data_IF_125662628284
#
_entry.id   IF_125662628284
#
_cell.length_a   1.000
_cell.length_b   1.000
_cell.length_c   1.000
_cell.angle_alpha   90.00
_cell.angle_beta   90.00
_cell.angle_gamma   90.00
#
_symmetry.space_group_name_H-M   'P 1'
#
loop_
_entity.id
_entity.type
_entity.pdbx_description
1 polymer ?
#
# COMPACT_ATOMS: atom_id res chain seq x y z
N UNK A 1 -66.54 -22.97 -44.10
CA UNK A 1 -66.41 -21.91 -42.88
C UNK A 1 -65.06 -22.25 -42.93
N UNK A 2 -63.88 -20.61 -42.80
CA UNK A 2 -62.35 -20.44 -42.77
C UNK A 2 -62.25 -19.98 -41.23
N UNK A 3 -61.28 -20.68 -40.71
CA UNK A 3 -60.76 -20.40 -39.63
C UNK A 3 -59.73 -19.39 -39.85
N UNK A 4 -59.68 -18.24 -39.95
CA UNK A 4 -58.47 -17.28 -39.74
C UNK A 4 -57.89 -17.21 -38.72
N UNK A 5 -56.55 -18.24 -38.71
CA UNK A 5 -55.63 -17.86 -37.36
C UNK A 5 -55.11 -16.15 -37.39
N UNK A 6 -54.95 -15.67 -36.15
CA UNK A 6 -54.73 -14.27 -35.83
C UNK A 6 -52.96 -14.33 -36.01
N UNK A 7 -52.13 -13.82 -36.52
CA UNK A 7 -50.78 -13.54 -36.51
C UNK A 7 -50.28 -12.82 -35.23
N UNK A 8 -51.26 -12.31 -34.63
CA UNK A 8 -50.49 -12.05 -33.06
C UNK A 8 -49.75 -12.83 -32.06
N UNK A 9 -49.79 -13.75 -32.40
CA UNK A 9 -48.80 -15.04 -31.07
C UNK A 9 -48.12 -15.64 -31.53
N UNK A 10 -47.25 -15.35 -32.91
CA UNK A 10 -45.82 -15.93 -32.95
C UNK A 10 -44.84 -14.13 -32.91
N UNK A 11 -45.13 -13.23 -32.10
CA UNK A 11 -44.42 -11.83 -32.00
C UNK A 11 -43.73 -11.88 -30.75
N UNK A 12 -44.55 -12.73 -29.57
CA UNK A 12 -43.96 -12.12 -28.46
C UNK A 12 -43.38 -13.25 -27.55
N UNK A 13 -42.45 -14.22 -28.48
CA UNK A 13 -41.60 -15.15 -27.93
C UNK A 13 -39.94 -14.98 -27.78
N UNK A 14 -39.89 -14.27 -29.03
CA UNK A 14 -38.79 -13.34 -29.36
C UNK A 14 -38.05 -12.47 -28.57
N UNK A 15 -38.80 -11.83 -27.54
CA UNK A 15 -38.41 -10.39 -26.98
C UNK A 15 -38.17 -11.01 -25.79
N UNK A 16 -37.78 -12.12 -25.08
CA UNK A 16 -37.18 -12.62 -23.89
C UNK A 16 -36.01 -13.26 -23.72
N UNK A 17 -35.17 -12.94 -24.74
CA UNK A 17 -34.22 -13.97 -24.83
C UNK A 17 -32.91 -12.94 -25.18
N UNK A 18 -32.84 -11.55 -24.73
CA UNK A 18 -31.71 -10.88 -24.44
C UNK A 18 -31.40 -10.85 -23.24
N UNK A 19 -31.47 -11.73 -22.13
CA UNK A 19 -31.04 -11.76 -20.82
C UNK A 19 -30.04 -10.49 -20.91
N UNK A 20 -30.35 -9.51 -20.11
CA UNK A 20 -29.58 -8.65 -19.96
C UNK A 20 -28.09 -8.99 -18.46
N UNK A 21 -27.27 -9.20 -19.55
CA UNK A 21 -25.73 -9.57 -18.86
C UNK A 21 -25.53 -7.95 -18.27
N UNK A 22 -26.01 -7.72 -17.00
CA UNK A 22 -25.47 -6.77 -15.87
C UNK A 22 -24.22 -7.04 -15.50
N UNK A 23 -23.36 -6.89 -16.91
CA UNK A 23 -22.02 -6.84 -16.39
C UNK A 23 -21.98 -5.74 -14.65
N UNK A 24 -21.58 -6.06 -13.45
CA UNK A 24 -21.17 -5.98 -12.17
C UNK A 24 -20.12 -5.12 -12.09
N UNK A 25 -20.13 -3.82 -12.44
CA UNK A 25 -18.77 -3.04 -12.95
C UNK A 25 -18.00 -3.42 -11.16
N UNK A 26 -17.17 -4.20 -10.98
CA UNK A 26 -16.79 -4.31 -9.53
C UNK A 26 -16.43 -2.47 -9.27
N UNK A 27 -17.21 -1.99 -8.35
CA UNK A 27 -16.95 -1.17 -7.74
C UNK A 27 -15.59 -0.84 -7.60
N UNK A 28 -14.81 -0.19 -7.93
CA UNK A 28 -12.88 0.20 -8.06
C UNK A 28 -13.12 0.22 -6.22
N UNK A 29 -12.22 -0.62 -5.48
CA UNK A 29 -12.03 -0.24 -4.26
C UNK A 29 -11.00 0.41 -3.96
N UNK A 30 -10.69 1.58 -3.49
CA UNK A 30 -9.89 2.10 -3.52
C UNK A 30 -9.50 1.58 -2.50
N UNK A 31 -8.02 1.37 -1.84
CA UNK A 31 -7.57 1.01 -0.78
C UNK A 31 -7.68 2.16 -0.03
N UNK A 32 -7.91 2.03 1.45
CA UNK A 32 -7.88 3.19 2.26
C UNK A 32 -6.59 2.55 3.34
N UNK A 33 -5.56 3.96 3.31
CA UNK A 33 -4.88 3.66 4.40
C UNK A 33 -5.83 4.14 5.53
N UNK A 34 -4.80 3.68 6.55
CA UNK A 34 -5.29 3.06 8.11
C UNK A 34 -4.49 3.50 9.20
N UNK A 35 -4.23 4.26 9.97
CA UNK A 35 -2.97 4.50 11.24
C UNK A 35 -3.37 3.06 12.36
N UNK A 36 -4.18 2.68 12.51
CA UNK A 36 -4.58 1.23 13.16
C UNK A 36 -4.82 0.09 12.76
N UNK A 37 -4.74 0.00 11.29
CA UNK A 37 -4.45 -1.42 10.53
C UNK A 37 -3.07 -1.33 9.50
N UNK A 38 -3.12 -2.95 8.80
CA UNK A 38 -2.27 -2.93 8.09
C UNK A 38 -3.21 -3.55 7.01
N UNK A 39 -4.44 -3.71 6.76
CA UNK A 39 -5.24 -4.22 5.33
C UNK A 39 -5.24 -3.45 4.17
N UNK A 40 -5.11 -2.45 4.22
CA UNK A 40 -4.61 -1.61 2.62
C UNK A 40 -3.80 -2.19 1.90
N UNK A 41 -2.36 -2.92 3.01
CA UNK A 41 -1.47 -3.94 1.62
C UNK A 41 -1.98 -5.37 1.17
N UNK A 42 -3.47 -5.98 2.04
CA UNK A 42 -4.04 -6.87 1.72
C UNK A 42 -5.37 -6.36 -0.07
N UNK A 43 -5.97 -5.34 0.61
CA UNK A 43 -6.32 -4.37 -0.43
C UNK A 43 -5.64 -4.45 -1.75
N UNK A 44 -4.39 -3.37 -1.61
CA UNK A 44 -3.76 -3.37 -2.52
C UNK A 44 -2.98 -4.44 -3.69
N UNK A 45 -2.27 -5.43 -2.66
CA UNK A 45 -2.76 -6.72 -3.65
C UNK A 45 -3.43 -7.50 -4.19
N UNK A 46 -4.97 -7.09 -4.07
CA UNK A 46 -5.95 -7.63 -4.61
C UNK A 46 -6.00 -6.98 -5.87
N UNK A 47 -5.51 -5.78 -5.95
CA UNK A 47 -5.44 -4.81 -7.00
C UNK A 47 -4.32 -5.11 -8.16
N UNK A 48 -3.40 -5.30 -7.26
CA UNK A 48 -1.61 -5.69 -8.26
C UNK A 48 -1.53 -6.57 -8.43
N UNK A 49 -1.98 -7.62 -7.82
CA UNK A 49 -1.77 -9.07 -8.03
C UNK A 49 -0.14 -9.25 -8.14
N UNK A 50 0.68 -9.45 -7.18
CA UNK A 50 2.13 -9.15 -7.37
C UNK A 50 2.85 -10.73 -6.32
N UNK A 51 1.42 -11.19 -5.93
CA UNK A 51 1.76 -12.40 -5.37
C UNK A 51 2.50 -12.74 -3.67
N UNK A 52 2.67 -13.82 -3.07
CA UNK A 52 3.08 -13.74 -1.98
C UNK A 52 4.58 -13.00 -1.45
N UNK A 53 5.22 -13.24 -2.75
CA UNK A 53 6.73 -12.43 -2.79
C UNK A 53 6.73 -10.85 -2.92
N UNK A 54 5.58 -10.60 -3.44
CA UNK A 54 5.57 -9.38 -3.87
C UNK A 54 5.63 -8.22 -2.74
N UNK A 55 5.92 -7.01 -3.00
CA UNK A 55 5.54 -5.94 -2.37
C UNK A 55 4.45 -5.78 -1.41
N UNK A 56 3.29 -5.79 -1.57
CA UNK A 56 2.36 -5.43 -1.00
C UNK A 56 2.68 -6.76 0.69
N UNK A 57 2.66 -7.34 0.22
CA UNK A 57 2.06 -8.78 1.42
C UNK A 57 3.83 -9.31 1.86
N UNK A 58 4.85 -9.29 0.99
CA UNK A 58 6.33 -9.70 1.55
C UNK A 58 7.21 -8.73 2.41
N UNK A 59 6.36 -7.18 1.80
CA UNK A 59 7.13 -5.85 2.29
C UNK A 59 6.49 -5.25 3.01
N UNK A 60 5.08 -4.90 2.71
CA UNK A 60 4.49 -3.76 2.68
C UNK A 60 3.71 -4.13 4.31
N UNK A 61 3.18 -4.98 4.11
CA UNK A 61 2.09 -5.91 5.16
C UNK A 61 2.77 -6.26 6.36
N UNK A 62 3.80 -7.24 6.22
CA UNK A 62 4.99 -7.52 7.39
C UNK A 62 5.78 -6.39 7.98
N UNK A 63 6.08 -5.29 7.90
CA UNK A 63 6.68 -4.16 8.18
C UNK A 63 5.58 -3.05 8.94
N UNK A 64 4.83 -2.76 7.96
CA UNK A 64 3.37 -2.15 8.90
C UNK A 64 2.80 -2.99 10.30
N UNK A 65 2.83 -4.46 9.98
CA UNK A 65 2.72 -5.10 11.19
C UNK A 65 3.22 -5.51 12.53
N UNK A 66 4.96 -5.00 12.10
CA UNK A 66 6.08 -5.37 12.38
C UNK A 66 6.27 -3.86 14.25
N UNK A 67 5.64 -2.85 13.21
CA UNK A 67 5.87 -1.58 13.94
C UNK A 67 4.38 -1.40 14.79
N UNK A 68 3.30 -1.65 13.93
CA UNK A 68 2.64 -1.72 14.43
C UNK A 68 2.14 -2.24 15.90
N UNK A 69 2.47 -3.73 16.08
CA UNK A 69 2.81 -4.63 17.22
C UNK A 69 4.01 -4.34 18.25
N UNK A 70 4.85 -2.70 17.95
CA UNK A 70 6.07 -2.95 19.05
C UNK A 70 5.37 -1.01 19.83
N UNK A 71 4.71 -0.89 19.19
CA UNK A 71 4.05 0.61 19.13
C UNK A 71 3.78 0.61 20.63
N UNK A 72 3.49 -0.06 21.56
CA UNK A 72 3.17 -0.05 22.82
C UNK A 72 4.07 -0.25 23.98
N UNK A 73 5.38 -0.91 23.20
CA UNK A 73 6.57 -1.47 24.07
C UNK A 73 7.74 -0.48 23.68
N UNK A 74 7.43 0.52 23.28
CA UNK A 74 8.76 2.05 22.76
C UNK A 74 8.09 3.41 23.65
N UNK A 75 9.29 4.11 23.52
CA UNK A 75 8.91 5.43 23.79
C UNK A 75 7.75 5.90 23.03
N UNK A 76 6.80 7.04 23.76
CA UNK A 76 5.72 7.87 23.12
C UNK A 76 6.41 8.26 22.03
N UNK A 77 7.50 9.18 21.51
CA UNK A 77 8.12 9.44 20.35
C UNK A 77 8.14 8.71 19.08
N UNK A 78 8.76 7.84 19.54
CA UNK A 78 8.75 6.57 18.68
C UNK A 78 7.72 5.77 18.11
N UNK A 79 6.84 5.16 19.04
CA UNK A 79 5.46 4.92 18.96
C UNK A 79 4.43 5.59 17.50
N UNK A 80 4.70 6.94 17.91
CA UNK A 80 4.11 8.07 17.16
C UNK A 80 4.56 7.89 15.72
N UNK A 81 6.25 7.86 15.96
CA UNK A 81 7.06 7.37 14.25
C UNK A 81 6.83 6.21 13.72
N UNK A 82 6.42 5.10 14.13
CA UNK A 82 5.79 4.01 13.76
C UNK A 82 4.09 4.19 12.76
N UNK A 83 3.34 4.89 13.56
CA UNK A 83 2.42 5.36 13.34
C UNK A 83 2.50 6.48 11.90
N UNK A 84 3.15 7.23 12.00
CA UNK A 84 2.91 8.21 11.31
C UNK A 84 3.95 7.69 9.66
N UNK A 85 4.91 6.64 9.67
CA UNK A 85 5.66 5.92 9.06
C UNK A 85 4.95 5.05 8.12
N UNK A 86 3.80 4.07 8.78
CA UNK A 86 3.23 3.11 8.51
C UNK A 86 2.33 3.93 7.76
N UNK A 87 1.09 4.81 8.16
CA UNK A 87 0.54 5.45 7.43
C UNK A 87 0.62 6.50 6.26
N UNK A 88 2.02 6.96 6.28
CA UNK A 88 2.53 7.89 5.04
C UNK A 88 2.80 6.72 3.45
N UNK A 89 3.52 5.71 4.16
CA UNK A 89 3.29 4.73 3.00
C UNK A 89 2.31 4.13 2.68
N UNK A 90 1.34 3.80 3.36
CA UNK A 90 -0.16 3.40 2.61
C UNK A 90 -0.52 4.78 1.91
N UNK A 91 -0.92 5.64 2.53
CA UNK A 91 -1.18 6.95 1.31
C UNK A 91 -0.40 7.32 0.41
N UNK A 92 1.41 6.82 0.46
CA UNK A 92 2.09 7.49 -0.92
C UNK A 92 1.41 6.24 -2.05
N UNK A 93 0.40 5.23 -1.85
CA UNK A 93 0.50 4.09 -2.69
C UNK A 93 -0.79 3.67 -2.57
N UNK A 94 -1.85 4.81 -2.59
CA UNK A 94 -3.35 4.91 -2.64
C UNK A 94 -3.67 4.75 -4.82
N UNK A 95 -2.65 5.36 -5.80
CA UNK A 95 -2.81 5.31 -7.00
C UNK A 95 -1.41 4.13 -7.37
N UNK A 96 -1.33 3.35 -6.85
CA UNK A 96 -0.40 2.51 -7.20
C UNK A 96 -0.48 1.35 -8.57
N UNK A 97 -1.67 0.73 -9.05
CA UNK A 97 -2.06 0.49 -9.80
C UNK A 97 -2.07 1.18 -10.82
N UNK A 98 -2.19 2.66 -11.09
CA UNK A 98 -2.01 3.51 -11.76
C UNK A 98 -0.94 4.08 -12.28
N UNK A 99 -0.05 3.83 -11.66
CA UNK A 99 1.51 4.52 -11.05
C UNK A 99 2.97 3.80 -11.61
N UNK A 100 2.17 2.51 -11.44
CA UNK A 100 3.23 1.36 -11.59
C UNK A 100 2.74 0.23 -12.89
N UNK A 101 3.49 0.05 -13.92
CA UNK A 101 3.31 -0.85 -14.72
C UNK A 101 3.72 -2.24 -14.77
N UNK A 102 4.32 -2.64 -13.58
CA UNK A 102 4.81 -3.92 -12.97
C UNK A 102 4.57 -3.98 -11.70
N UNK A 103 5.35 -5.21 -10.98
CA UNK A 103 5.36 -5.52 -9.86
C UNK A 103 6.75 -5.03 -9.28
N UNK A 104 8.34 -5.04 -10.13
CA UNK A 104 9.06 -4.84 -10.03
C UNK A 104 9.13 -3.05 -9.89
N UNK A 105 8.48 -2.81 -10.55
CA UNK A 105 8.34 -0.91 -10.51
C UNK A 105 7.65 -0.76 -9.23
N UNK A 106 6.06 -1.20 -9.14
CA UNK A 106 5.96 -0.95 -8.07
C UNK A 106 7.04 -1.40 -6.50
N UNK A 107 7.50 -2.43 -6.51
CA UNK A 107 8.57 -2.54 -5.61
C UNK A 107 9.37 -1.60 -5.57
N UNK A 108 10.50 -1.73 -6.27
CA UNK A 108 11.28 0.09 -6.53
C UNK A 108 10.79 1.48 -5.90
N UNK A 109 9.63 1.92 -7.07
CA UNK A 109 8.75 3.02 -6.40
C UNK A 109 8.50 3.19 -4.90
N UNK A 110 7.47 2.30 -4.58
CA UNK A 110 7.21 2.06 -2.92
C UNK A 110 8.61 2.13 -2.03
N UNK A 111 10.10 1.60 -2.21
CA UNK A 111 11.07 1.30 -1.51
C UNK A 111 11.56 2.92 -1.80
N UNK A 112 11.51 3.41 -2.79
CA UNK A 112 11.87 5.19 -2.88
C UNK A 112 11.02 6.22 -2.19
N UNK A 113 9.35 5.87 -1.63
CA UNK A 113 8.37 6.60 -0.66
C UNK A 113 9.04 6.45 0.25
N UNK A 114 9.94 5.38 0.93
CA UNK A 114 10.25 5.32 2.54
C UNK A 114 11.15 6.58 2.73
N UNK A 115 11.93 6.78 1.53
CA UNK A 115 13.32 8.15 2.05
C UNK A 115 12.00 9.52 2.66
N UNK A 116 11.04 9.94 1.95
CA UNK A 116 10.15 11.03 2.03
C UNK A 116 8.91 10.54 3.17
N UNK A 117 8.48 9.45 3.67
CA UNK A 117 7.99 9.39 4.90
C UNK A 117 8.78 9.26 6.16
N UNK A 118 10.02 8.59 5.94
CA UNK A 118 10.94 8.58 7.28
C UNK A 118 10.80 9.87 7.23
N UNK A 119 11.39 10.85 6.41
CA UNK A 119 11.69 11.96 7.04
C UNK A 119 10.35 12.76 7.24
N UNK A 120 9.11 12.77 6.89
CA UNK A 120 8.35 13.26 7.26
C UNK A 120 7.55 12.81 8.56
N UNK A 121 7.74 11.84 8.87
CA UNK A 121 7.53 11.53 10.11
C UNK A 121 8.47 11.50 11.25
N UNK A 122 9.52 12.80 11.33
CA UNK A 122 10.10 13.28 12.07
C UNK A 122 12.09 11.69 12.23
N UNK A 123 11.87 11.06 11.53
CA UNK A 123 13.07 10.17 11.68
C UNK A 123 14.45 10.85 12.48
N UNK A 124 14.29 11.96 11.63
CA UNK A 124 16.09 13.02 11.64
C UNK A 124 15.68 13.30 13.44
N UNK A 125 14.64 13.46 14.15
CA UNK A 125 14.58 13.90 15.40
C UNK A 125 14.55 12.57 16.80
N UNK A 126 14.57 11.36 16.23
CA UNK A 126 14.67 10.31 17.07
C UNK A 126 16.64 10.39 17.31
N UNK A 127 16.47 9.68 18.69
CA UNK A 127 17.39 9.11 19.30
C UNK A 127 18.35 7.98 18.46
N UNK A 128 19.37 7.97 18.69
CA UNK A 128 20.49 6.74 18.31
C UNK A 128 19.89 5.56 18.99
N UNK A 129 19.15 5.33 20.22
CA UNK A 129 18.68 4.50 20.73
C UNK A 129 17.01 4.02 19.63
N UNK A 130 16.41 5.00 19.51
CA UNK A 130 15.44 4.56 18.81
C UNK A 130 15.61 4.65 17.53
N UNK A 131 16.68 4.85 17.09
CA UNK A 131 16.87 4.27 15.42
C UNK A 131 17.45 3.11 15.25
N UNK A 132 17.91 2.17 16.31
CA UNK A 132 18.51 1.07 16.69
C UNK A 132 17.28 0.45 16.56
N UNK A 133 16.46 0.66 17.30
CA UNK A 133 15.16 -0.23 17.81
C UNK A 133 13.90 -0.55 16.21
N UNK A 134 13.97 0.91 14.84
CA UNK A 134 13.84 0.74 14.32
C UNK A 134 14.71 -0.42 13.24
N UNK A 135 16.02 -0.46 13.77
CA UNK A 135 16.88 -0.85 12.70
C UNK A 135 16.44 -2.84 13.12
N UNK A 136 16.21 -2.93 14.18
CA UNK A 136 16.16 -4.21 14.80
C UNK A 136 14.73 -5.22 14.43
N UNK A 137 14.40 -4.00 13.78
CA UNK A 137 12.01 -4.21 13.38
C UNK A 137 13.19 -4.79 11.86
N UNK A 138 13.59 -3.68 11.02
CA UNK A 138 13.77 -4.74 9.75
C UNK A 138 14.76 -5.82 9.62
N UNK A 139 15.70 -6.18 11.23
CA UNK A 139 16.93 -7.08 11.20
C UNK A 139 17.66 -7.60 9.96
N UNK A 140 17.79 -8.52 9.67
CA UNK A 140 19.11 -8.83 8.44
C UNK A 140 18.63 -8.03 7.63
N UNK A 141 17.21 -8.08 6.76
CA UNK A 141 16.90 -7.09 5.72
C UNK A 141 17.21 -6.07 5.37
N UNK A 142 18.24 -5.30 6.44
CA UNK A 142 19.01 -4.00 6.87
C UNK A 142 20.33 -4.19 5.99
N UNK A 143 20.54 -5.24 5.91
CA UNK A 143 21.77 -5.52 4.88
C UNK A 143 21.31 -5.34 3.42
N UNK A 144 20.37 -5.53 3.13
CA UNK A 144 19.93 -5.41 1.39
C UNK A 144 20.30 -4.03 1.11
N UNK A 145 20.68 -4.57 -0.17
CA UNK A 145 21.49 -3.02 -0.72
C UNK A 145 20.13 -2.26 -1.14
N UNK A 146 19.14 -2.08 -1.72
CA UNK A 146 18.24 -1.24 -1.46
C UNK A 146 17.48 -0.68 -0.46
N UNK A 147 17.13 -1.52 0.15
CA UNK A 147 17.15 -1.18 2.83
C UNK A 147 18.11 -0.27 2.56
N UNK A 148 19.53 -0.78 2.45
CA UNK A 148 20.83 0.39 2.96
C UNK A 148 20.74 1.42 2.09
N UNK A 149 20.33 1.37 0.55
CA UNK A 149 20.47 2.89 -0.15
C UNK A 149 19.32 3.53 0.62
N UNK A 150 17.83 3.23 0.64
CA UNK A 150 16.90 4.15 1.45
C UNK A 150 17.71 4.95 2.93
N UNK A 151 18.18 3.69 3.83
CA UNK A 151 18.87 4.19 4.80
C UNK A 151 20.20 5.14 5.18
N UNK A 152 20.77 5.34 3.55
CA UNK A 152 21.76 6.18 2.93
C UNK A 152 21.30 7.81 2.86
N UNK A 153 20.10 7.44 2.16
CA UNK A 153 19.48 8.77 1.82
C UNK A 153 18.76 9.43 2.85
N UNK A 154 18.33 9.16 3.54
CA UNK A 154 17.16 9.49 4.64
C UNK A 154 18.77 10.10 5.82
N UNK A 155 19.86 9.22 5.91
CA UNK A 155 20.69 9.40 7.37
C UNK A 155 21.38 10.98 6.32
N UNK A 156 21.58 10.81 5.25
CA UNK A 156 22.48 12.07 4.13
C UNK A 156 21.73 13.17 4.67
N UNK A 157 20.39 13.22 4.39
CA UNK A 157 19.18 14.28 4.56
C UNK A 157 19.24 15.09 5.97
N UNK A 158 19.53 14.26 6.60
CA UNK A 158 19.19 14.06 8.79
C UNK A 158 20.27 15.17 8.50
N UNK A 159 21.83 14.42 8.42
CA UNK A 159 22.70 14.96 8.41
C UNK A 159 22.66 17.07 8.06
N UNK A 160 22.32 16.88 6.64
CA UNK A 160 22.46 18.23 5.79
C UNK A 160 21.41 19.20 6.58
N UNK A 161 20.58 19.07 7.53
CA UNK A 161 19.24 19.73 7.63
C UNK A 161 20.02 20.09 9.01
N UNK A 162 20.78 19.28 9.83
CA UNK A 162 20.95 19.54 10.95
C UNK A 162 22.38 20.33 10.81
N UNK A 163 22.88 20.84 10.04
CA UNK A 163 24.06 21.42 9.48
C UNK A 163 23.94 22.30 9.40
N UNK A 164 23.22 22.99 8.74
CA UNK A 164 22.30 24.37 7.81
C UNK A 164 21.73 24.98 9.23
N UNK A 165 21.51 24.45 10.54
CA UNK A 165 20.70 25.01 11.39
C UNK A 165 21.81 25.54 12.45
N UNK A 166 22.80 25.41 11.95
CA UNK A 166 24.29 25.87 12.90
C UNK A 166 24.65 27.61 11.98
#
# INVERSE_FOLDING_TARGET
>A
MKYVLNPVILGTVIFSLFLSVFAAKALATNCQPNHHSCDFYQCLENQVQCGKSGYPLAFGKRYCQAYMNREAGVSVRLGRWYQKVRYCLQESLIDADHEFNSCQELRAGSLHKHVQCYLESGYCDLSMGEKMQIAEVVGLNLFKKAIISVAIQVEAVCRYSQDGAR
#
